data_IF_831200891653
#
_entry.id   IF_831200891653
#
_cell.length_a   1.000
_cell.length_b   1.000
_cell.length_c   1.000
_cell.angle_alpha   90.00
_cell.angle_beta   90.00
_cell.angle_gamma   90.00
#
_symmetry.space_group_name_H-M   'P 1'
#
loop_
_entity.id
_entity.type
_entity.pdbx_description
1 polymer ?
#
# COMPACT_ATOMS: atom_id res chain seq x y z
N UNK A 1 7.17 4.39 -15.33
CA UNK A 1 5.92 4.95 -15.07
C UNK A 1 4.99 3.98 -15.91
N UNK A 2 5.04 3.94 -17.18
CA UNK A 2 3.89 2.90 -18.04
C UNK A 2 3.27 1.78 -16.94
N UNK A 3 4.57 0.80 -17.45
CA UNK A 3 4.73 -0.74 -16.67
C UNK A 3 4.12 -0.30 -15.61
N UNK A 4 4.77 0.40 -14.46
CA UNK A 4 4.25 0.50 -12.84
C UNK A 4 2.79 0.86 -12.63
N UNK A 5 1.81 1.83 -13.52
CA UNK A 5 0.45 2.11 -13.74
C UNK A 5 -0.28 0.93 -14.10
N UNK A 6 0.38 0.23 -14.64
CA UNK A 6 -0.40 -1.03 -15.53
C UNK A 6 -0.63 -1.81 -14.55
N UNK A 7 0.67 -2.29 -13.90
CA UNK A 7 0.77 -3.20 -12.79
C UNK A 7 -0.32 -2.90 -11.72
N UNK A 8 -0.60 -1.52 -11.30
CA UNK A 8 -1.62 -0.71 -9.92
C UNK A 8 -2.52 -1.34 -10.33
N UNK A 9 -3.22 -0.67 -11.86
CA UNK A 9 -4.64 -1.28 -12.82
C UNK A 9 -4.91 -2.62 -12.65
N UNK A 10 -3.85 -3.63 -12.77
CA UNK A 10 -4.17 -4.55 -13.11
C UNK A 10 -4.37 -5.11 -11.64
N UNK A 11 -4.21 -4.47 -10.25
CA UNK A 11 -4.08 -4.81 -8.48
C UNK A 11 -2.85 -5.81 -8.43
N UNK A 12 -1.73 -6.18 -9.43
CA UNK A 12 -0.53 -6.55 -9.39
C UNK A 12 0.50 -5.56 -9.11
N UNK A 13 0.00 -5.46 -7.02
CA UNK A 13 1.05 -4.88 -6.76
C UNK A 13 2.48 -5.19 -5.79
N UNK A 14 2.61 -6.63 -5.79
CA UNK A 14 3.81 -6.87 -5.95
C UNK A 14 4.91 -6.40 -6.92
N UNK A 15 4.39 -6.86 -8.10
CA UNK A 15 4.85 -6.62 -9.54
C UNK A 15 5.17 -5.00 -9.48
N UNK A 16 3.94 -4.09 -9.12
CA UNK A 16 4.33 -2.50 -8.88
C UNK A 16 5.40 -2.40 -8.38
N UNK A 17 5.63 -2.73 -6.87
CA UNK A 17 6.90 -2.16 -5.85
C UNK A 17 8.26 -2.72 -6.36
N UNK A 18 8.00 -4.07 -7.08
CA UNK A 18 9.23 -4.79 -7.67
C UNK A 18 9.94 -3.68 -9.02
N UNK A 19 8.98 -3.90 -9.89
CA UNK A 19 8.98 -2.54 -11.01
C UNK A 19 9.96 -1.21 -10.42
N UNK A 20 8.80 -0.27 -8.97
CA UNK A 20 9.73 0.76 -8.93
C UNK A 20 10.72 0.43 -8.11
N UNK A 21 10.98 -0.03 -7.38
CA UNK A 21 12.74 -0.75 -6.55
C UNK A 21 13.91 -0.92 -7.18
N UNK A 22 13.62 -1.35 -8.41
CA UNK A 22 14.13 -2.10 -9.85
C UNK A 22 14.24 0.23 -10.27
N UNK A 23 13.65 0.85 -10.81
CA UNK A 23 13.50 1.93 -11.48
C UNK A 23 14.20 2.70 -10.70
N UNK A 24 14.11 2.50 -9.11
CA UNK A 24 14.21 3.78 -8.21
C UNK A 24 16.29 3.30 -7.86
N UNK A 25 16.45 2.48 -8.23
CA UNK A 25 18.09 2.47 -8.39
C UNK A 25 18.53 3.19 -9.86
N UNK A 26 17.86 3.31 -10.37
CA UNK A 26 17.94 4.43 -11.90
C UNK A 26 18.19 5.46 -11.51
N UNK A 27 16.90 5.67 -10.94
CA UNK A 27 16.37 7.34 -10.49
C UNK A 27 17.37 7.44 -9.39
N UNK A 28 17.72 6.68 -8.61
CA UNK A 28 18.76 7.42 -7.68
C UNK A 28 20.20 8.29 -8.51
N UNK A 29 20.96 7.05 -9.15
CA UNK A 29 21.89 7.02 -9.80
C UNK A 29 21.97 8.58 -11.30
N UNK A 30 21.04 8.53 -12.19
CA UNK A 30 20.75 9.94 -12.75
C UNK A 30 19.69 10.71 -12.33
N UNK A 31 19.16 11.19 -11.69
CA UNK A 31 17.86 11.62 -11.29
C UNK A 31 18.25 13.25 -11.30
N UNK A 32 19.72 13.39 -10.67
CA UNK A 32 20.06 15.10 -11.23
C UNK A 32 19.78 15.49 -11.95
N UNK A 33 20.13 14.24 -13.59
CA UNK A 33 19.69 15.00 -14.45
C UNK A 33 18.47 15.65 -15.17
N UNK A 34 18.68 16.63 -16.37
CA UNK A 34 17.24 17.33 -16.33
C UNK A 34 17.03 16.37 -17.14
N UNK A 35 16.71 15.33 -17.56
CA UNK A 35 15.92 14.30 -18.35
C UNK A 35 15.34 13.67 -17.68
N UNK A 36 15.56 12.95 -16.59
CA UNK A 36 14.91 12.11 -15.74
C UNK A 36 14.12 12.73 -14.59
N UNK A 37 14.41 14.32 -14.30
CA UNK A 37 13.58 15.13 -13.09
C UNK A 37 11.95 14.80 -13.38
N UNK A 38 11.22 14.72 -14.98
CA UNK A 38 9.76 14.46 -15.05
C UNK A 38 9.73 12.55 -14.80
N UNK A 39 10.28 11.77 -14.80
CA UNK A 39 10.26 10.60 -14.60
C UNK A 39 10.30 10.28 -13.28
N UNK A 40 10.96 10.85 -12.21
CA UNK A 40 11.28 10.32 -11.36
C UNK A 40 10.30 11.30 -10.41
N UNK A 41 9.47 12.48 -10.91
CA UNK A 41 8.05 13.18 -10.41
C UNK A 41 7.29 12.24 -10.29
N UNK A 42 6.86 11.80 -11.75
CA UNK A 42 6.29 10.81 -12.63
C UNK A 42 5.85 9.81 -11.62
N UNK A 43 7.23 8.74 -11.10
CA UNK A 43 7.43 7.54 -10.60
C UNK A 43 7.31 8.26 -9.52
N UNK A 44 7.48 9.40 -8.40
CA UNK A 44 7.27 9.22 -7.20
C UNK A 44 5.60 9.58 -6.94
N UNK A 45 4.84 10.26 -8.07
CA UNK A 45 3.25 9.92 -7.94
C UNK A 45 2.77 9.14 -8.08
N UNK A 46 3.05 8.14 -8.51
CA UNK A 46 2.64 6.86 -9.03
C UNK A 46 2.68 6.03 -7.75
N UNK A 47 3.81 5.84 -6.72
CA UNK A 47 4.05 5.39 -5.55
C UNK A 47 3.57 5.80 -4.65
N UNK A 48 3.30 7.13 -4.39
CA UNK A 48 2.13 8.29 -3.43
C UNK A 48 0.89 7.26 -3.53
N UNK A 49 0.56 7.45 -4.81
CA UNK A 49 -0.98 6.60 -4.91
C UNK A 49 -1.28 4.86 -4.37
N UNK A 50 -0.33 4.28 -4.95
CA UNK A 50 -0.22 3.36 -4.41
C UNK A 50 0.06 2.89 -2.96
N UNK A 51 0.86 3.79 -2.72
CA UNK A 51 0.92 3.88 -0.92
C UNK A 51 -0.61 4.05 -0.48
N UNK A 52 -1.56 4.87 -1.02
CA UNK A 52 -2.56 5.20 -0.42
C UNK A 52 -3.82 4.16 -0.64
N UNK A 53 -3.70 3.72 -1.66
CA UNK A 53 -4.28 2.32 -1.98
C UNK A 53 -4.31 1.10 -1.20
N UNK A 54 -2.57 0.79 -0.93
CA UNK A 54 -2.23 -0.37 0.02
C UNK A 54 -3.05 0.08 1.41
N UNK A 55 -2.86 1.28 1.72
CA UNK A 55 -3.45 1.84 2.81
C UNK A 55 -4.97 1.90 2.86
N UNK A 56 -5.46 2.12 2.16
CA UNK A 56 -7.26 1.76 1.64
C UNK A 56 -7.80 0.55 2.13
N UNK A 57 -6.73 -0.46 1.40
CA UNK A 57 -6.81 -2.10 1.58
C UNK A 57 -6.81 -2.68 3.20
N UNK A 58 -5.57 -1.91 4.46
CA UNK A 58 -6.13 -2.17 5.42
C UNK A 58 -7.08 -1.69 6.61
N UNK A 59 -7.80 -0.52 5.83
CA UNK A 59 -8.88 -0.09 6.61
C UNK A 59 -10.54 -0.55 5.67
N UNK A 60 -10.36 -1.50 4.84
CA UNK A 60 -11.41 -2.30 4.01
C UNK A 60 -11.57 -3.63 5.41
N UNK A 61 -12.95 -3.55 5.89
CA UNK A 61 -13.43 -4.69 5.84
C UNK A 61 -13.49 -6.02 5.72
N UNK A 62 -13.73 -5.94 4.09
CA UNK A 62 -13.69 -7.58 3.24
C UNK A 62 -12.05 -7.90 2.83
N UNK A 63 -11.05 -6.94 2.66
CA UNK A 63 -9.49 -7.39 3.24
C UNK A 63 -9.34 -8.59 3.51
N UNK A 64 -8.50 -9.95 2.90
CA UNK A 64 -8.40 -11.17 3.67
C UNK A 64 -6.83 -10.79 4.80
N UNK A 65 -7.17 -11.57 5.82
CA UNK A 65 -5.69 -11.99 6.20
C UNK A 65 -4.46 -11.71 5.18
N UNK A 66 -5.02 -12.46 4.36
CA UNK A 66 -3.52 -12.43 2.90
C UNK A 66 -3.01 -11.12 2.64
N UNK A 67 -4.11 -10.53 2.17
CA UNK A 67 -4.19 -9.20 1.61
C UNK A 67 -3.43 -8.10 2.62
N UNK A 68 -3.47 -8.17 3.86
CA UNK A 68 -3.64 -7.13 4.72
C UNK A 68 -1.88 -7.34 5.04
N UNK A 69 -1.42 -8.75 4.89
CA UNK A 69 -0.18 -9.31 5.08
C UNK A 69 0.19 -8.61 4.08
N UNK A 70 0.48 -9.08 3.08
CA UNK A 70 0.86 -8.47 1.78
C UNK A 70 0.54 -6.84 1.91
N UNK A 71 0.01 -6.44 1.83
CA UNK A 71 0.21 -4.94 1.77
C UNK A 71 1.03 -4.50 2.93
N UNK A 72 0.77 -4.68 3.92
CA UNK A 72 2.15 -4.45 5.10
C UNK A 72 3.44 -4.71 4.63
N UNK A 73 3.31 -5.51 3.95
CA UNK A 73 5.10 -6.57 3.45
C UNK A 73 5.31 -6.19 2.28
N UNK A 74 4.16 -4.98 1.36
CA UNK A 74 4.59 -3.59 0.40
C UNK A 74 4.99 -2.24 0.65
N UNK A 75 3.98 -1.99 2.01
CA UNK A 75 4.37 -0.63 2.47
C UNK A 75 5.70 -0.91 3.42
N UNK A 76 6.34 -1.95 3.98
CA UNK A 76 7.28 -1.65 4.66
C UNK A 76 8.24 -1.79 3.38
N UNK A 77 8.32 -2.18 2.41
CA UNK A 77 9.29 -2.16 1.09
C UNK A 77 9.63 -0.81 0.66
N UNK A 78 8.47 -0.43 0.23
CA UNK A 78 8.38 1.12 0.01
C UNK A 78 9.04 2.42 0.93
N UNK A 79 9.51 1.92 2.28
CA UNK A 79 9.96 2.57 3.30
C UNK A 79 8.87 3.76 3.93
N UNK A 80 7.69 2.95 3.93
CA UNK A 80 6.69 4.08 4.59
C UNK A 80 7.21 4.00 6.04
N UNK A 81 7.09 4.89 7.09
CA UNK A 81 7.85 5.01 8.21
C UNK A 81 6.70 4.83 9.20
N UNK A 82 7.46 3.70 9.85
CA UNK A 82 6.81 2.77 11.32
C UNK A 82 6.00 3.45 11.93
N UNK A 83 5.33 4.79 12.09
CA UNK A 83 5.08 5.66 13.05
C UNK A 83 3.28 5.66 12.12
N UNK A 84 3.00 5.98 11.39
CA UNK A 84 2.55 5.84 10.75
C UNK A 84 1.83 4.63 10.37
N UNK A 85 2.20 3.34 9.82
CA UNK A 85 1.68 2.00 9.58
C UNK A 85 1.25 1.55 11.11
N UNK A 86 1.69 1.78 11.97
CA UNK A 86 1.91 0.95 13.48
C UNK A 86 0.23 1.86 14.04
N UNK A 87 0.15 3.15 13.70
CA UNK A 87 -1.26 3.53 14.06
C UNK A 87 -2.46 2.98 13.08
N UNK A 88 -2.41 2.74 11.05
CA UNK A 88 -3.19 1.96 10.99
C UNK A 88 -3.30 0.87 11.20
N UNK A 89 -2.30 -0.21 11.41
CA UNK A 89 -2.82 -1.15 12.32
C UNK A 89 -3.29 -1.49 13.20
N UNK A 90 -3.16 -0.62 14.53
CA UNK A 90 -3.84 -0.63 15.22
C UNK A 90 -5.67 -0.53 15.69
N UNK A 91 -5.82 0.82 14.58
CA UNK A 91 -6.88 1.26 14.20
C UNK A 91 -8.17 0.26 13.76
N UNK A 92 -7.22 -0.89 12.63
CA UNK A 92 -7.94 -1.83 11.65
C UNK A 92 -7.86 -2.93 12.69
N UNK A 93 -7.43 -3.53 13.81
CA UNK A 93 -7.51 -4.37 14.99
C UNK A 93 -8.63 -4.00 15.46
N UNK A 94 -8.67 -2.71 15.71
CA UNK A 94 -9.81 -1.96 17.05
C UNK A 94 -10.84 -2.47 15.92
N UNK A 95 -11.30 -1.38 14.53
CA UNK A 95 -12.54 -1.00 13.92
C UNK A 95 -13.09 -3.06 13.48
N UNK A 96 -11.99 -4.33 13.43
CA UNK A 96 -12.40 -5.39 13.53
C UNK A 96 -13.07 -6.29 14.55
N UNK A 97 -12.58 -5.88 15.86
CA UNK A 97 -12.29 -6.14 17.02
C UNK A 97 -13.98 -5.81 17.77
N UNK A 98 -13.97 -5.04 16.81
CA UNK A 98 -16.00 -4.32 17.14
C UNK A 98 -16.84 -4.44 16.32
N UNK A 99 -16.30 -4.88 15.10
CA UNK A 99 -17.12 -5.82 13.95
C UNK A 99 -17.78 -7.03 14.55
N UNK A 100 -16.48 -7.87 15.30
CA UNK A 100 -16.64 -8.71 15.89
C UNK A 100 -17.88 -9.10 17.06
N UNK A 101 -17.77 -7.94 17.86
CA UNK A 101 -18.64 -7.75 18.68
C UNK A 101 -19.94 -7.41 18.72
N UNK A 102 -20.04 -6.60 17.42
CA UNK A 102 -21.41 -6.38 17.21
C UNK A 102 -22.26 -7.67 16.68
N UNK A 103 -21.13 -8.72 15.97
CA UNK A 103 -21.65 -9.69 15.63
C UNK A 103 -21.64 -10.70 16.57
N UNK A 104 -21.38 -11.38 17.21
CA UNK A 104 -21.55 -11.82 18.71
C UNK A 104 -22.93 -11.30 19.32
N UNK A 105 -22.72 -10.13 19.69
CA UNK A 105 -24.11 -9.24 20.34
C UNK A 105 -25.52 -9.48 19.38
N UNK A 106 -25.22 -9.54 18.17
CA UNK A 106 -26.56 -9.67 17.42
C UNK A 106 -26.89 -11.02 17.64
N UNK A 107 -26.31 -11.90 17.62
CA UNK A 107 -26.08 -13.66 17.65
C UNK A 107 -27.08 -13.60 19.02
N UNK A 108 -26.78 -13.16 19.96
CA UNK A 108 -27.64 -13.44 21.03
C UNK A 108 -28.73 -13.03 21.67
N UNK A 109 -29.03 -12.10 20.24
CA UNK A 109 -30.81 -11.75 20.70
C UNK A 109 -31.28 -12.15 19.62
N UNK A 110 -31.19 -12.77 18.67
CA UNK A 110 -31.56 -13.66 18.00
C UNK A 110 -32.01 -14.99 18.33
#
# INVERSE_FOLDING_TARGET
>A
PTQLNKAIQENRYVDAVHDYTHAQRVLQKYGDQPSFQSIQTECSDIICDLKKTLRERLLTPDTSASELAESVGLLRQLQETDSSLKDIFLKCAENRLEQHLKNLNALSLS
#
